data_IF_357358008247
#
_entry.id   IF_357358008247
#
_cell.length_a   1.000
_cell.length_b   1.000
_cell.length_c   1.000
_cell.angle_alpha   90.00
_cell.angle_beta   90.00
_cell.angle_gamma   90.00
#
_symmetry.space_group_name_H-M   'P 1'
#
loop_
_entity.id
_entity.type
_entity.pdbx_description
1 polymer ?
#
# COMPACT_ATOMS: atom_id res chain seq x y z
N UNK A 1 34.45 31.63 -16.59
CA UNK A 1 34.07 30.61 -15.77
C UNK A 1 33.12 30.34 -15.05
N UNK A 2 31.62 30.28 -15.90
CA UNK A 2 30.48 30.18 -15.01
C UNK A 2 29.99 28.88 -15.71
N UNK A 3 30.48 27.87 -16.43
CA UNK A 3 30.38 26.97 -17.53
C UNK A 3 29.89 25.87 -16.03
N UNK A 4 31.10 25.15 -15.23
CA UNK A 4 31.14 24.61 -14.24
C UNK A 4 29.94 24.50 -13.36
N UNK A 5 29.48 25.80 -13.16
CA UNK A 5 28.51 25.83 -12.22
C UNK A 5 27.54 25.74 -13.14
N UNK A 6 27.30 26.00 -14.18
CA UNK A 6 26.09 25.52 -15.17
C UNK A 6 25.90 24.16 -15.18
N UNK A 7 26.62 23.22 -15.45
CA UNK A 7 26.37 21.89 -14.93
C UNK A 7 26.18 21.22 -14.10
N UNK A 8 26.65 21.77 -12.77
CA UNK A 8 26.44 21.44 -11.51
C UNK A 8 25.07 21.93 -11.01
N UNK A 9 24.57 22.71 -11.63
CA UNK A 9 23.18 23.21 -11.43
C UNK A 9 22.39 22.64 -12.23
N UNK A 10 22.20 21.84 -13.38
CA UNK A 10 21.55 21.45 -14.25
C UNK A 10 21.20 19.79 -13.59
N UNK A 11 22.75 19.44 -13.22
CA UNK A 11 22.74 18.04 -12.64
C UNK A 11 22.08 18.02 -11.61
N UNK A 12 22.28 19.05 -10.50
CA UNK A 12 21.34 19.13 -9.00
C UNK A 12 19.71 18.76 -9.40
N UNK A 13 19.00 19.98 -10.74
CA UNK A 13 17.59 19.85 -11.00
C UNK A 13 17.45 18.46 -11.32
N UNK A 14 18.01 18.13 -12.18
CA UNK A 14 17.64 16.77 -12.92
C UNK A 14 17.89 15.49 -11.92
N UNK A 15 18.76 15.64 -11.26
CA UNK A 15 18.56 14.49 -9.99
C UNK A 15 17.18 14.75 -8.66
N UNK A 16 16.80 16.47 -8.49
CA UNK A 16 15.96 16.61 -7.83
C UNK A 16 14.33 16.29 -8.77
N UNK A 17 14.61 16.38 -9.82
CA UNK A 17 13.77 15.71 -11.10
C UNK A 17 12.95 14.17 -10.71
N UNK A 18 14.21 13.11 -10.74
CA UNK A 18 14.38 11.55 -10.95
C UNK A 18 14.42 11.26 -9.49
N UNK A 19 14.21 12.14 -8.60
CA UNK A 19 14.09 11.80 -6.98
C UNK A 19 13.34 12.26 -6.29
N UNK A 20 11.99 13.45 -7.00
CA UNK A 20 10.85 13.75 -6.97
C UNK A 20 10.01 12.68 -6.79
N UNK A 21 10.23 11.44 -6.03
CA UNK A 21 9.22 10.83 -6.11
C UNK A 21 7.82 11.97 -5.13
N UNK A 22 6.63 11.49 -5.37
CA UNK A 22 5.72 12.55 -5.48
C UNK A 22 5.44 12.53 -3.85
N UNK A 23 5.63 13.39 -2.80
CA UNK A 23 5.07 13.83 -1.77
C UNK A 23 4.10 14.27 -1.11
N UNK A 24 3.00 13.11 -1.66
CA UNK A 24 1.98 14.13 -2.13
C UNK A 24 0.51 13.21 -1.92
N UNK A 25 -0.06 12.84 -0.64
CA UNK A 25 -0.58 11.61 -0.40
C UNK A 25 -0.28 10.77 0.56
N UNK A 26 0.69 10.58 1.17
CA UNK A 26 1.50 9.96 2.25
C UNK A 26 0.92 10.38 3.99
N UNK A 27 0.46 11.68 3.81
CA UNK A 27 0.08 12.29 5.31
C UNK A 27 -1.21 11.85 5.65
N UNK A 28 -1.89 11.38 4.99
CA UNK A 28 -3.58 11.56 4.72
C UNK A 28 -4.36 10.31 4.82
N UNK A 29 -3.33 9.16 4.47
CA UNK A 29 -3.87 7.73 4.83
C UNK A 29 -3.31 6.87 5.88
N UNK A 30 -4.32 6.39 6.62
CA UNK A 30 -3.99 5.90 7.72
C UNK A 30 -4.08 4.34 6.95
N UNK A 31 -3.14 3.86 7.71
CA UNK A 31 -2.59 1.78 7.48
C UNK A 31 -2.69 1.21 8.62
N UNK A 32 -4.11 0.10 8.31
CA UNK A 32 -4.30 -0.90 9.15
C UNK A 32 -3.72 -2.22 9.09
N UNK A 33 -3.67 -3.01 9.55
CA UNK A 33 -3.36 -4.49 9.79
C UNK A 33 -4.17 -5.16 10.84
N UNK A 34 -4.61 -5.88 9.75
CA UNK A 34 -6.39 -6.48 10.23
C UNK A 34 -5.69 -8.11 10.27
N UNK A 35 -5.56 -8.39 11.53
CA UNK A 35 -5.58 -10.10 11.59
C UNK A 35 -6.90 -10.94 11.83
N UNK A 36 -6.90 -11.88 10.91
CA UNK A 36 -8.03 -12.89 10.48
C UNK A 36 -7.88 -14.09 11.22
N UNK A 37 -8.67 -14.45 12.17
CA UNK A 37 -9.35 -15.51 13.07
C UNK A 37 -9.02 -16.89 11.92
N UNK A 38 -8.04 -18.04 12.33
CA UNK A 38 -7.83 -18.92 11.43
C UNK A 38 -9.46 -19.83 10.74
N UNK A 39 -10.10 -19.27 11.65
CA UNK A 39 -11.98 -19.97 11.46
C UNK A 39 -11.97 -19.18 9.84
N UNK A 40 -11.62 -18.12 9.97
CA UNK A 40 -12.18 -17.14 8.99
C UNK A 40 -11.17 -16.70 7.68
N UNK A 41 -10.19 -17.67 8.28
CA UNK A 41 -8.75 -17.10 6.67
C UNK A 41 -9.14 -17.92 5.90
N UNK A 42 -8.89 -17.77 4.78
CA UNK A 42 -8.62 -18.46 3.56
C UNK A 42 -8.41 -19.87 3.83
N UNK A 43 -8.94 -20.59 3.14
CA UNK A 43 -8.14 -22.02 2.88
C UNK A 43 -6.48 -21.88 2.60
N UNK A 44 -5.61 -22.44 3.45
CA UNK A 44 -3.99 -22.61 3.36
C UNK A 44 -3.33 -22.94 2.10
N UNK A 45 -4.51 -24.09 1.85
CA UNK A 45 -4.19 -24.80 0.11
C UNK A 45 -4.22 -24.02 -0.94
N UNK A 46 -5.19 -23.00 -0.49
CA UNK A 46 -5.67 -21.74 -1.85
C UNK A 46 -4.47 -20.83 -1.64
N UNK A 47 -3.18 -21.17 -2.17
CA UNK A 47 -1.93 -20.36 -2.00
C UNK A 47 -2.35 -19.36 -3.51
N UNK A 48 -3.50 -19.31 -4.03
CA UNK A 48 -2.89 -18.30 -5.14
C UNK A 48 -3.41 -16.63 -4.73
N UNK A 49 -2.27 -15.63 -4.58
CA UNK A 49 -2.58 -14.61 -3.88
C UNK A 49 -3.52 -13.90 -4.93
N UNK A 50 -4.07 -13.89 -5.74
CA UNK A 50 -4.87 -13.38 -6.57
C UNK A 50 -6.66 -13.66 -5.35
N UNK A 51 -6.88 -14.75 -4.91
CA UNK A 51 -7.81 -15.21 -4.24
C UNK A 51 -7.60 -14.63 -2.86
N UNK A 52 -6.50 -15.05 -2.62
CA UNK A 52 -6.54 -13.90 -1.16
C UNK A 52 -6.83 -12.55 -1.06
N UNK A 53 -6.54 -11.78 -2.00
CA UNK A 53 -6.53 -10.63 -2.70
C UNK A 53 -7.97 -9.83 -3.20
N UNK A 54 -8.58 -11.08 -3.14
CA UNK A 54 -10.26 -11.04 -3.70
C UNK A 54 -10.67 -11.52 -2.31
N UNK A 55 -10.75 -11.87 -1.20
CA UNK A 55 -11.10 -12.23 -0.28
C UNK A 55 -11.10 -11.95 0.61
N UNK A 56 -10.14 -11.32 0.98
CA UNK A 56 -9.84 -9.76 1.74
C UNK A 56 -10.43 -8.34 1.33
N UNK A 57 -9.76 -8.10 -0.28
CA UNK A 57 -10.65 -6.99 -0.90
C UNK A 57 -12.24 -7.40 -0.73
N UNK A 58 -13.23 -8.06 -0.74
CA UNK A 58 -14.77 -7.98 -0.13
C UNK A 58 -15.02 -8.42 1.24
N UNK A 59 -13.78 -8.71 1.89
CA UNK A 59 -13.98 -8.73 3.68
C UNK A 59 -13.81 -6.99 4.22
N UNK A 60 -13.02 -6.75 3.44
CA UNK A 60 -12.82 -5.04 3.03
C UNK A 60 -14.03 -3.44 3.03
N UNK A 61 -14.55 -4.48 1.72
CA UNK A 61 -15.64 -3.35 1.52
C UNK A 61 -17.01 -3.55 2.57
N UNK A 62 -16.76 -5.03 2.68
CA UNK A 62 -18.33 -5.84 3.70
C UNK A 62 -18.23 -4.60 5.31
N UNK A 63 -17.10 -5.07 6.20
CA UNK A 63 -16.60 -5.19 7.48
C UNK A 63 -16.27 -3.45 8.19
N UNK A 64 -16.16 -3.03 7.25
CA UNK A 64 -15.59 -1.12 7.80
C UNK A 64 -16.42 -0.51 7.99
N UNK A 65 -16.84 -0.14 9.30
CA UNK A 65 -18.04 1.46 9.18
C UNK A 65 -17.84 2.14 8.37
N UNK A 66 -18.77 2.89 8.14
CA UNK A 66 -19.45 3.54 7.35
C UNK A 66 -18.12 4.71 7.16
N UNK A 67 -17.97 5.15 8.19
CA UNK A 67 -16.44 6.06 8.29
C UNK A 67 -15.35 5.57 7.94
N UNK A 68 -15.18 4.51 7.63
CA UNK A 68 -13.92 4.17 6.99
C UNK A 68 -13.85 3.53 5.71
N UNK A 69 -15.54 3.27 4.98
CA UNK A 69 -15.17 3.18 3.74
C UNK A 69 -15.00 4.01 2.42
N UNK A 70 -15.08 5.34 2.98
CA UNK A 70 -14.56 6.82 2.21
C UNK A 70 -12.93 7.57 2.65
N UNK A 71 -12.06 7.95 1.88
CA UNK A 71 -11.75 7.16 0.62
C UNK A 71 -12.10 5.14 0.36
N UNK A 72 -12.33 4.92 -0.97
CA UNK A 72 -12.34 3.41 -0.95
C UNK A 72 -11.34 2.82 -0.39
N UNK A 73 -11.29 1.90 0.55
CA UNK A 73 -10.04 1.23 1.34
C UNK A 73 -9.38 0.74 0.17
N UNK A 74 -7.75 0.23 0.41
CA UNK A 74 -7.05 -0.37 -0.69
C UNK A 74 -6.63 -1.31 0.00
N UNK A 75 -6.53 -2.34 -0.85
CA UNK A 75 -5.39 -3.76 0.00
C UNK A 75 -3.93 -3.03 -0.49
N UNK A 76 -3.42 -3.18 0.53
CA UNK A 76 -2.08 -2.80 0.16
C UNK A 76 -1.51 -4.77 -0.23
N UNK A 77 -1.24 -5.33 0.96
CA UNK A 77 -0.86 -6.84 0.84
C UNK A 77 -1.54 -8.00 1.84
N UNK A 78 -1.18 -9.16 1.88
CA UNK A 78 -2.19 -10.34 2.55
C UNK A 78 -1.30 -11.01 2.81
N UNK A 79 -1.22 -11.82 3.82
CA UNK A 79 0.17 -11.94 4.50
C UNK A 79 -0.65 -13.80 5.18
N UNK A 80 -0.27 -14.69 5.08
CA UNK A 80 -0.51 -15.79 5.52
C UNK A 80 0.71 -17.05 6.65
N UNK A 81 1.84 -16.71 6.47
CA UNK A 81 2.85 -17.27 6.86
C UNK A 81 2.99 -18.17 8.60
N UNK A 82 3.00 -16.56 9.26
CA UNK A 82 3.02 -16.38 10.67
C UNK A 82 1.28 -15.88 11.58
N UNK A 83 1.07 -15.39 10.67
CA UNK A 83 -0.35 -14.87 11.43
C UNK A 83 -1.38 -14.91 9.70
N UNK A 84 -2.75 -14.87 9.44
CA UNK A 84 -3.32 -14.73 8.68
C UNK A 84 -4.13 -13.60 8.62
N UNK A 85 -3.77 -12.59 7.33
CA UNK A 85 -4.39 -11.45 7.35
C UNK A 85 -4.15 -10.58 6.67
N UNK A 86 -3.97 -9.25 6.79
CA UNK A 86 -4.00 -8.25 5.36
C UNK A 86 -3.87 -6.55 5.90
N UNK A 87 -2.89 -6.41 5.21
CA UNK A 87 -2.77 -4.56 5.21
C UNK A 87 -3.67 -3.54 4.07
N UNK A 88 -4.15 -2.86 4.84
CA UNK A 88 -5.20 -1.37 4.24
C UNK A 88 -5.05 -0.52 4.54
#
# INVERSE_FOLDING_TARGET
MAKPFLLLALSIVVFALLFSEAYSEQETRSTYIVHVSPAHAPPQSSSSPALLRRAYSCALGSMLPERLRRPRPRLLYGYSLAASGFAA
#
